data_IF_794104962268
#
_entry.id   IF_794104962268
#
_cell.length_a   1.000
_cell.length_b   1.000
_cell.length_c   1.000
_cell.angle_alpha   90.00
_cell.angle_beta   90.00
_cell.angle_gamma   90.00
#
_symmetry.space_group_name_H-M   'P 1'
#
loop_
_entity.id
_entity.type
_entity.pdbx_description
1 polymer ?
#
# COMPACT_ATOMS: atom_id res chain seq x y z
N UNK A 1 1.32 -16.00 7.18
CA UNK A 1 1.51 -14.68 8.67
C UNK A 1 1.76 -15.01 9.83
N UNK A 2 2.35 -14.70 10.62
CA UNK A 2 2.81 -15.06 12.07
C UNK A 2 1.85 -13.75 12.40
N UNK A 3 0.87 -14.30 13.56
CA UNK A 3 -0.34 -13.02 14.25
C UNK A 3 0.87 -12.68 15.48
N UNK A 4 1.33 -11.52 16.03
CA UNK A 4 1.95 -11.67 17.27
C UNK A 4 1.38 -10.59 17.90
N UNK A 5 0.68 -10.58 19.26
CA UNK A 5 -0.49 -9.91 20.02
C UNK A 5 0.79 -9.03 21.55
N UNK A 6 0.73 -7.85 21.29
CA UNK A 6 1.57 -7.34 22.40
C UNK A 6 0.91 -7.00 23.26
N UNK A 7 1.11 -7.44 24.64
CA UNK A 7 0.79 -7.56 25.88
C UNK A 7 0.77 -6.17 27.16
N UNK A 8 2.29 -6.00 26.55
CA UNK A 8 2.35 -5.14 27.98
C UNK A 8 2.14 -3.74 27.36
N UNK A 9 2.32 -2.34 28.35
CA UNK A 9 1.93 -1.36 28.08
C UNK A 9 2.76 -0.45 26.87
N UNK A 10 4.17 -0.97 27.64
CA UNK A 10 5.40 -0.07 27.09
C UNK A 10 5.56 -0.81 25.28
N UNK A 11 5.06 -2.57 25.08
CA UNK A 11 4.88 -3.12 23.95
C UNK A 11 4.23 -2.61 23.06
N UNK A 12 2.99 -2.29 23.46
CA UNK A 12 1.61 -1.78 22.89
C UNK A 12 2.23 -0.23 22.43
N UNK A 13 2.66 0.60 22.91
CA UNK A 13 3.33 2.03 23.29
C UNK A 13 4.45 2.03 21.38
N UNK A 14 5.33 1.05 21.75
CA UNK A 14 5.89 0.75 20.44
C UNK A 14 5.74 0.37 19.56
N UNK A 15 5.00 -0.55 19.21
CA UNK A 15 4.10 -1.24 18.59
C UNK A 15 3.38 -0.16 17.94
N UNK A 16 2.83 0.74 18.09
CA UNK A 16 1.85 1.81 17.65
C UNK A 16 2.89 3.02 17.41
N UNK A 17 4.09 3.74 17.78
CA UNK A 17 4.44 4.37 17.44
C UNK A 17 5.30 3.96 16.28
N UNK A 18 6.42 2.82 16.18
CA UNK A 18 7.02 2.33 15.52
C UNK A 18 6.66 1.27 14.37
N UNK A 19 5.10 0.31 14.77
CA UNK A 19 5.32 -0.50 13.90
C UNK A 19 4.31 -0.65 12.92
N UNK A 20 3.16 0.58 13.22
CA UNK A 20 2.58 1.06 12.61
C UNK A 20 2.30 0.77 10.93
N UNK A 21 1.61 0.54 9.97
CA UNK A 21 1.99 0.49 8.72
C UNK A 21 2.20 1.57 7.88
N UNK A 22 1.67 3.10 8.48
CA UNK A 22 1.38 4.46 7.95
C UNK A 22 2.69 5.28 8.24
N UNK A 23 4.20 4.39 9.46
CA UNK A 23 5.15 4.94 9.73
C UNK A 23 6.03 4.38 8.67
N UNK A 24 5.40 3.18 7.84
CA UNK A 24 6.80 2.23 7.52
C UNK A 24 6.21 1.92 5.82
N UNK A 25 5.51 3.09 5.41
CA UNK A 25 5.32 3.06 3.79
C UNK A 25 6.93 3.07 2.97
N UNK A 26 7.24 3.61 3.52
CA UNK A 26 8.79 4.12 2.68
C UNK A 26 9.85 3.15 3.42
N UNK A 27 10.74 2.93 2.35
CA UNK A 27 11.92 1.87 2.33
C UNK A 27 13.27 3.09 3.24
N UNK A 28 13.48 2.51 4.70
CA UNK A 28 14.42 3.13 5.41
C UNK A 28 15.86 4.06 4.32
N UNK A 29 16.30 2.45 3.58
CA UNK A 29 17.65 2.67 2.96
C UNK A 29 17.43 3.64 1.78
N UNK A 30 16.44 3.54 1.01
CA UNK A 30 16.70 4.87 -0.43
C UNK A 30 15.24 5.63 -0.22
N UNK A 31 14.34 5.30 0.95
CA UNK A 31 13.11 6.40 0.45
C UNK A 31 12.02 6.15 -0.63
N UNK A 32 12.17 5.25 -0.97
CA UNK A 32 11.32 4.51 -1.95
C UNK A 32 10.01 3.99 -1.65
N UNK A 33 8.77 3.75 -1.92
CA UNK A 33 7.70 3.50 -1.86
C UNK A 33 7.88 2.02 -1.56
N UNK A 34 7.54 1.23 -0.24
CA UNK A 34 7.39 -0.42 -0.41
C UNK A 34 6.14 -0.72 -0.69
N UNK A 35 4.65 0.13 0.05
CA UNK A 35 3.79 -0.44 -1.00
C UNK A 35 3.21 -0.07 -2.28
N UNK A 36 3.63 -0.40 -2.99
CA UNK A 36 2.65 -0.48 -4.60
C UNK A 36 1.01 -0.75 -4.51
N UNK A 37 0.51 -0.27 -5.54
CA UNK A 37 -0.60 -0.96 -5.84
C UNK A 37 -0.72 -2.25 -6.57
N UNK A 38 -1.41 -3.32 -6.93
CA UNK A 38 -1.59 -4.42 -7.55
C UNK A 38 -1.90 -4.20 -9.10
N UNK A 39 -1.39 -5.33 -9.75
CA UNK A 39 -1.90 -5.18 -11.22
C UNK A 39 -3.66 -4.85 -11.20
N UNK A 40 -4.14 -5.11 -10.23
CA UNK A 40 -6.11 -5.58 -10.50
C UNK A 40 -6.18 -3.66 -10.27
N UNK A 41 -5.45 -2.89 -9.43
CA UNK A 41 -5.51 -1.58 -9.22
C UNK A 41 -5.05 -0.59 -10.33
N UNK A 42 -3.95 -1.02 -10.70
CA UNK A 42 -3.26 -0.24 -12.04
C UNK A 42 -4.38 -0.60 -13.30
N UNK A 43 -4.43 -1.90 -13.21
CA UNK A 43 -5.67 -2.22 -14.95
C UNK A 43 -6.28 -1.38 -14.72
N UNK A 44 -7.37 -1.28 -13.09
CA UNK A 44 -8.79 -0.36 -13.01
C UNK A 44 -8.66 0.87 -13.65
N UNK A 45 -7.12 1.58 -12.30
CA UNK A 45 -6.80 3.13 -12.35
C UNK A 45 -6.60 3.53 -14.47
N UNK A 46 -5.85 2.16 -14.96
CA UNK A 46 -5.57 2.48 -16.74
C UNK A 46 -7.45 2.73 -17.64
N UNK A 47 -8.58 1.79 -17.08
CA UNK A 47 -9.50 1.74 -18.01
C UNK A 47 -10.48 2.77 -17.37
N UNK A 48 -9.98 3.13 -15.48
CA UNK A 48 -11.03 4.13 -15.30
C UNK A 48 -10.51 5.85 -16.08
N UNK A 49 -9.42 5.52 -16.40
CA UNK A 49 -8.80 6.91 -16.62
C UNK A 49 -8.65 7.49 -18.48
N UNK A 50 -9.20 5.66 -19.03
CA UNK A 50 -8.71 6.15 -20.42
C UNK A 50 -10.29 6.98 -21.13
N UNK A 51 -9.57 7.56 -22.01
CA UNK A 51 -10.72 8.96 -22.65
C UNK A 51 -11.27 7.62 -23.90
N UNK A 52 -12.82 8.15 -23.57
CA UNK A 52 -14.47 7.12 -24.15
C UNK A 52 -13.54 6.98 -25.47
N UNK A 53 -13.33 7.86 -26.19
CA UNK A 53 -12.94 7.54 -27.41
C UNK A 53 -11.50 6.71 -27.77
N UNK A 54 -11.28 6.03 -27.20
CA UNK A 54 -9.52 4.73 -27.40
C UNK A 54 -10.95 3.95 -26.71
N UNK A 55 -12.12 3.21 -25.94
CA UNK A 55 -12.56 2.42 -26.12
C UNK A 55 -13.20 1.34 -27.05
N UNK A 56 -13.92 2.40 -27.56
CA UNK A 56 -14.77 2.19 -29.39
C UNK A 56 -13.34 2.08 -30.38
N UNK A 57 -12.59 2.03 -30.28
CA UNK A 57 -11.30 1.63 -30.95
C UNK A 57 -10.61 0.26 -30.92
N UNK A 58 -11.25 -0.23 -29.47
CA UNK A 58 -10.56 -1.74 -29.54
C UNK A 58 -11.48 -2.93 -28.91
N UNK A 59 -13.29 -2.30 -29.04
CA UNK A 59 -14.16 -3.27 -29.34
C UNK A 59 -14.36 -3.33 -30.59
#
# INVERSE_FOLDING_TARGET
MAVHLPLGAAAILEAQVLMLASHNILNPANGAPITVPSQDMVLGLYYMTKQKNQLEKIL
#
